data_IF_247301706044
#
_entry.id   IF_247301706044
#
_cell.length_a   1.000
_cell.length_b   1.000
_cell.length_c   1.000
_cell.angle_alpha   90.00
_cell.angle_beta   90.00
_cell.angle_gamma   90.00
#
_symmetry.space_group_name_H-M   'P 1'
#
loop_
_entity.id
_entity.type
_entity.pdbx_description
1 polymer ?
#
# COMPACT_ATOMS: atom_id res chain seq x y z
N UNK A 1 28.03 -7.93 -1.29
CA UNK A 1 27.40 -6.51 -1.57
C UNK A 1 26.70 -6.28 -2.85
N UNK A 2 26.49 -7.21 -3.96
CA UNK A 2 26.47 -7.02 -5.21
C UNK A 2 24.77 -7.53 -5.08
N UNK A 3 24.14 -8.00 -4.29
CA UNK A 3 23.04 -8.40 -3.67
C UNK A 3 21.88 -7.56 -3.26
N UNK A 4 22.37 -6.80 -2.12
CA UNK A 4 21.78 -6.15 -1.34
C UNK A 4 21.13 -5.02 -1.96
N UNK A 5 21.77 -4.23 -3.25
CA UNK A 5 21.15 -3.40 -3.89
C UNK A 5 20.10 -3.92 -5.10
N UNK A 6 20.37 -4.83 -5.55
CA UNK A 6 19.63 -5.62 -6.43
C UNK A 6 18.17 -5.69 -5.22
N UNK A 7 17.95 -6.10 -4.66
CA UNK A 7 16.62 -6.68 -3.63
C UNK A 7 16.51 -4.92 -3.51
N UNK A 8 16.90 -3.97 -3.07
CA UNK A 8 16.48 -3.41 -2.15
C UNK A 8 15.94 -2.28 -3.61
N UNK A 9 16.24 -1.99 -4.87
CA UNK A 9 15.69 -1.74 -5.84
C UNK A 9 14.58 -2.72 -6.62
N UNK A 10 14.56 -3.88 -6.30
CA UNK A 10 13.03 -4.81 -6.50
C UNK A 10 12.43 -3.88 -5.84
N UNK A 11 12.77 -4.02 -4.38
CA UNK A 11 11.59 -3.68 -3.50
C UNK A 11 10.91 -2.35 -3.94
N UNK A 12 11.88 -1.45 -3.80
CA UNK A 12 11.20 -0.14 -4.48
C UNK A 12 10.55 0.11 -5.94
N UNK A 13 11.19 -0.65 -6.42
CA UNK A 13 10.20 -0.91 -7.78
C UNK A 13 8.96 -1.66 -7.97
N UNK A 14 8.85 -2.75 -6.44
CA UNK A 14 7.86 -3.11 -6.66
C UNK A 14 6.29 -2.15 -6.38
N UNK A 15 6.66 -0.76 -5.31
CA UNK A 15 6.06 0.48 -5.17
C UNK A 15 5.87 1.39 -6.46
N UNK A 16 6.89 1.38 -7.40
CA UNK A 16 6.74 2.51 -7.70
C UNK A 16 6.38 2.62 -9.43
N UNK A 17 6.74 0.83 -9.63
CA UNK A 17 5.95 0.29 -10.92
C UNK A 17 4.49 0.98 -11.01
N UNK A 18 4.05 1.34 -12.96
CA UNK A 18 3.25 1.06 -13.19
C UNK A 18 1.63 0.08 -13.07
N UNK A 19 3.07 -1.45 -12.93
CA UNK A 19 1.95 -2.55 -12.24
C UNK A 19 1.70 -2.03 -11.23
N UNK A 20 1.96 -1.55 -10.26
CA UNK A 20 1.16 -1.63 -8.86
C UNK A 20 0.73 -0.14 -8.65
N UNK A 21 -0.27 0.30 -9.76
CA UNK A 21 -0.62 1.23 -9.61
C UNK A 21 -2.09 1.21 -7.89
N UNK A 22 -2.45 -0.31 -7.87
CA UNK A 22 -3.15 -0.45 -6.75
C UNK A 22 -2.43 0.03 -5.23
N UNK A 23 -1.11 -0.56 -5.33
CA UNK A 23 -0.40 0.41 -3.66
C UNK A 23 -0.77 1.84 -3.92
N UNK A 24 0.02 2.19 -4.71
CA UNK A 24 -0.32 3.98 -5.25
C UNK A 24 -1.83 4.04 -5.03
N UNK A 25 -2.36 4.08 -5.66
CA UNK A 25 -4.08 3.99 -5.13
C UNK A 25 -4.32 4.22 -4.16
N UNK A 26 -3.90 2.51 -3.10
CA UNK A 26 -4.08 2.39 -1.64
C UNK A 26 -3.69 3.62 -0.87
N UNK A 27 -2.07 4.03 -1.04
CA UNK A 27 -1.64 4.99 -0.25
C UNK A 27 -2.06 6.43 -0.46
N UNK A 28 -2.54 6.74 -1.97
CA UNK A 28 -3.25 7.77 -1.79
C UNK A 28 -4.09 8.33 -0.89
N UNK A 29 -5.47 7.32 -1.23
CA UNK A 29 -6.87 7.26 -0.01
C UNK A 29 -6.39 7.05 1.19
N UNK A 30 -5.28 6.10 1.63
CA UNK A 30 -5.12 6.11 2.95
C UNK A 30 -4.55 7.29 3.53
N UNK A 31 -3.64 7.93 2.63
CA UNK A 31 -2.88 8.87 3.43
C UNK A 31 -3.61 10.62 3.59
N UNK A 32 -4.54 10.81 2.45
CA UNK A 32 -5.12 11.89 1.95
C UNK A 32 -5.81 12.32 3.20
N UNK A 33 -6.29 11.73 4.22
CA UNK A 33 -7.11 12.39 5.64
C UNK A 33 -5.82 12.79 6.49
N UNK A 34 -5.19 12.52 6.39
CA UNK A 34 -4.00 13.15 7.43
C UNK A 34 -3.35 14.36 6.72
N UNK A 35 -2.50 15.52 7.38
CA UNK A 35 -1.91 16.76 7.07
C UNK A 35 -1.19 16.38 7.36
N UNK A 36 0.23 17.04 6.86
CA UNK A 36 1.43 17.07 7.19
C UNK A 36 2.26 17.28 8.37
N UNK A 37 1.39 17.65 9.42
CA UNK A 37 1.35 17.87 10.96
C UNK A 37 1.57 16.84 11.76
N UNK A 38 0.50 16.10 11.23
CA UNK A 38 0.35 14.85 11.64
C UNK A 38 1.61 13.38 11.00
N UNK A 39 2.85 14.02 10.45
CA UNK A 39 3.52 12.94 10.32
C UNK A 39 4.06 11.67 10.43
N UNK A 40 4.20 11.33 12.22
CA UNK A 40 4.02 10.56 13.10
C UNK A 40 3.07 9.08 13.06
N UNK A 41 1.86 9.87 12.60
CA UNK A 41 0.93 9.04 12.08
C UNK A 41 1.10 8.13 11.20
N UNK A 42 1.19 9.31 10.14
CA UNK A 42 1.45 8.82 8.53
C UNK A 42 2.51 7.65 8.06
N UNK A 43 3.78 7.52 8.87
CA UNK A 43 4.74 6.84 9.04
C UNK A 43 4.23 5.78 10.07
N UNK A 44 3.97 5.48 11.22
CA UNK A 44 2.78 4.59 11.72
C UNK A 44 2.32 3.70 10.53
N UNK A 45 1.08 4.29 9.64
CA UNK A 45 0.17 3.58 9.03
C UNK A 45 0.66 2.69 8.08
N UNK A 46 1.71 3.65 7.47
CA UNK A 46 2.69 3.32 6.37
C UNK A 46 3.48 1.96 6.88
N UNK A 47 4.28 1.87 7.96
CA UNK A 47 5.20 1.08 8.13
C UNK A 47 4.40 -0.25 8.37
N UNK A 48 3.66 -0.32 9.62
CA UNK A 48 2.75 -0.84 9.71
C UNK A 48 1.88 -1.97 8.33
N UNK A 49 1.50 -1.24 7.79
CA UNK A 49 0.99 -1.77 5.97
C UNK A 49 2.46 -2.62 5.76
N UNK A 50 3.43 -2.19 5.59
CA UNK A 50 5.07 -2.94 4.95
C UNK A 50 5.54 -3.89 6.04
N UNK A 51 4.86 -3.59 7.37
CA UNK A 51 5.19 -5.07 8.41
C UNK A 51 3.90 -6.62 8.45
N UNK A 52 2.92 -6.06 7.60
CA UNK A 52 1.39 -6.91 7.43
C UNK A 52 2.18 -7.48 5.82
N UNK A 53 2.62 -6.58 5.19
CA UNK A 53 3.09 -7.01 3.47
C UNK A 53 4.09 -8.01 3.66
N UNK A 54 4.95 -7.98 4.48
CA UNK A 54 6.30 -8.57 4.47
C UNK A 54 5.81 -9.86 5.44
N UNK A 55 4.88 -9.99 6.16
CA UNK A 55 4.96 -11.03 6.86
C UNK A 55 4.19 -11.96 6.15
N UNK A 56 2.87 -11.90 4.89
CA UNK A 56 2.86 -12.74 3.73
C UNK A 56 3.61 -12.79 2.77
N UNK A 57 4.91 -12.36 2.34
CA UNK A 57 5.85 -12.72 1.66
C UNK A 57 6.93 -14.06 2.35
N UNK A 58 7.14 -13.65 3.98
CA UNK A 58 7.68 -15.09 4.47
C UNK A 58 6.69 -15.85 5.03
N UNK A 59 5.07 -15.72 4.99
CA UNK A 59 4.27 -17.24 4.49
C UNK A 59 4.83 -17.57 3.53
N UNK A 60 4.64 -17.31 2.48
CA UNK A 60 4.55 -17.45 0.45
C UNK A 60 6.07 -17.55 0.29
N UNK A 61 6.94 -17.58 1.17
CA UNK A 61 8.43 -17.59 0.48
C UNK A 61 9.09 -18.90 1.04
N UNK A 62 8.24 -19.06 2.84
CA UNK A 62 8.36 -20.09 3.39
C UNK A 62 7.44 -21.45 2.75
N UNK A 63 6.79 -21.17 1.11
CA UNK A 63 5.76 -22.18 0.88
C UNK A 63 4.82 -22.90 2.57
N UNK A 64 4.75 -22.14 3.47
CA UNK A 64 3.79 -22.38 4.11
C UNK A 64 2.13 -21.98 3.82
N UNK A 65 1.75 -20.79 2.82
CA UNK A 65 0.70 -21.04 2.36
C UNK A 65 0.68 -20.07 1.38
N UNK A 66 -0.08 -20.50 -0.01
CA UNK A 66 -0.33 -19.44 -1.29
C UNK A 66 -1.65 -19.43 -1.54
N UNK A 67 -2.26 -18.64 -1.17
CA UNK A 67 -3.44 -18.34 -1.30
C UNK A 67 -4.26 -18.09 -2.77
N UNK A 68 -5.28 -18.26 -3.18
CA UNK A 68 -5.44 -17.91 -4.60
C UNK A 68 -5.52 -16.70 -5.25
N UNK A 69 -4.69 -16.44 -6.83
CA UNK A 69 -4.10 -15.50 -6.91
C UNK A 69 -5.52 -14.38 -7.28
N UNK A 70 -6.48 -14.98 -8.06
CA UNK A 70 -7.95 -14.30 -8.64
C UNK A 70 -8.61 -14.21 -7.06
N UNK A 71 -8.57 -14.21 -6.45
CA UNK A 71 -8.85 -13.92 -4.61
C UNK A 71 -7.94 -12.66 -4.46
N UNK A 72 -7.05 -12.75 -4.40
CA UNK A 72 -6.16 -11.86 -3.99
C UNK A 72 -6.13 -10.52 -4.60
N UNK A 73 -6.12 -10.93 -6.09
CA UNK A 73 -6.59 -9.88 -6.81
C UNK A 73 -7.75 -8.98 -7.09
N UNK A 74 -8.82 -9.44 -6.50
CA UNK A 74 -10.02 -9.12 -6.23
C UNK A 74 -10.18 -8.05 -4.52
N UNK A 75 -9.36 -9.18 -3.80
CA UNK A 75 -9.34 -8.04 -2.63
C UNK A 75 -8.91 -7.09 -2.20
N UNK A 76 -7.60 -6.88 -3.22
CA UNK A 76 -6.49 -5.98 -3.20
C UNK A 76 -7.60 -4.53 -3.42
N UNK A 77 -8.15 -4.23 -4.61
CA UNK A 77 -9.21 -3.41 -4.75
C UNK A 77 -10.43 -3.17 -3.46
N UNK A 78 -10.90 -4.44 -3.25
CA UNK A 78 -11.83 -4.05 -2.08
C UNK A 78 -11.09 -3.44 -0.48
N UNK A 79 -10.15 -3.77 -0.72
CA UNK A 79 -9.16 -2.58 0.39
C UNK A 79 -9.10 -1.18 0.41
N UNK A 80 -8.93 -0.94 -0.74
CA UNK A 80 -9.09 0.54 -1.00
C UNK A 80 -10.66 1.30 -1.09
N UNK A 81 -11.91 0.20 -1.44
CA UNK A 81 -13.10 0.64 -1.30
C UNK A 81 -13.61 0.92 -0.33
N UNK A 82 -12.81 0.26 0.66
CA UNK A 82 -13.74 0.20 2.34
C UNK A 82 -12.76 1.37 2.74
N UNK A 83 -11.12 1.59 2.72
CA UNK A 83 -10.37 3.17 2.77
C UNK A 83 -11.28 4.19 2.50
N UNK A 84 -11.64 4.41 1.08
CA UNK A 84 -12.62 5.02 0.32
C UNK A 84 -13.69 5.39 1.41
N UNK A 85 -14.43 4.60 1.52
CA UNK A 85 -15.85 4.74 2.19
C UNK A 85 -15.27 5.31 3.79
N UNK A 86 -14.58 4.93 4.41
CA UNK A 86 -14.40 4.85 5.69
C UNK A 86 -13.78 6.65 5.99
N UNK A 87 -13.10 7.19 5.17
CA UNK A 87 -12.92 8.43 5.04
C UNK A 87 -14.26 9.34 4.45
N UNK A 88 -14.97 8.81 4.02
CA UNK A 88 -16.35 9.27 3.42
C UNK A 88 -17.05 9.61 4.44
N UNK A 89 -17.47 8.50 5.37
CA UNK A 89 -17.99 8.34 6.37
C UNK A 89 -18.11 9.21 7.76
N UNK A 90 -16.64 8.78 7.76
CA UNK A 90 -15.73 9.81 9.09
C UNK A 90 -15.29 10.67 8.84
N UNK A 91 -15.37 11.76 8.04
CA UNK A 91 -14.79 13.20 7.50
C UNK A 91 -14.26 13.50 8.76
N UNK A 92 -14.71 13.62 9.79
CA UNK A 92 -14.24 14.63 11.34
C UNK A 92 -13.90 13.82 12.37
N UNK A 93 -14.23 12.54 12.27
CA UNK A 93 -13.64 11.53 13.59
C UNK A 93 -12.48 10.64 12.65
N UNK A 94 -11.70 10.76 13.12
CA UNK A 94 -9.83 9.78 12.90
C UNK A 94 -10.41 8.92 13.68
N UNK A 95 -10.29 8.06 14.10
CA UNK A 95 -9.80 6.38 15.18
C UNK A 95 -8.60 6.51 14.36
N UNK A 96 -7.29 6.26 14.99
CA UNK A 96 -5.91 6.22 14.95
C UNK A 96 -5.48 4.65 15.34
N UNK A 97 -6.10 4.36 16.41
CA UNK A 97 -6.17 2.61 16.48
C UNK A 97 -6.47 1.84 15.55
N UNK A 98 -8.21 2.18 14.69
CA UNK A 98 -8.82 1.83 13.83
C UNK A 98 -7.78 1.22 12.22
N UNK A 99 -7.01 3.02 11.84
CA UNK A 99 -6.69 2.78 10.88
C UNK A 99 -5.09 2.08 10.93
N UNK A 100 -4.45 2.08 11.85
CA UNK A 100 -3.13 1.07 12.55
C UNK A 100 -3.19 -0.07 11.83
N UNK A 101 -4.16 -0.63 12.58
CA UNK A 101 -4.94 -2.13 12.40
C UNK A 101 -5.66 -2.52 11.37
N UNK A 102 -5.94 -1.70 10.55
CA UNK A 102 -6.55 -2.26 8.81
C UNK A 102 -5.59 -1.62 8.19
N UNK A 103 -4.49 -1.10 8.09
CA UNK A 103 -3.56 -0.45 7.48
C UNK A 103 -2.24 -2.05 7.57
N UNK A 104 -2.59 -2.57 8.92
CA UNK A 104 -1.52 -3.84 9.16
C UNK A 104 -2.58 -4.69 8.28
N UNK A 105 -3.93 -5.48 8.84
CA UNK A 105 -4.49 -6.39 7.54
C UNK A 105 -4.21 -6.34 6.28
N UNK A 106 -4.43 -5.13 5.74
CA UNK A 106 -4.67 -4.83 4.25
C UNK A 106 -3.02 -4.99 4.37
N UNK A 107 -1.89 -4.79 4.19
CA UNK A 107 -0.74 -5.28 4.34
C UNK A 107 -0.54 -6.68 4.12
N UNK A 108 -1.10 -7.40 4.73
CA UNK A 108 -1.38 -8.89 5.05
C UNK A 108 -1.91 -9.81 3.08
N UNK A 109 -3.13 -8.79 2.73
CA UNK A 109 -3.85 -9.45 1.38
C UNK A 109 -2.79 -8.43 0.41
N UNK A 110 -2.24 -7.97 0.23
CA UNK A 110 -1.41 -7.08 -0.37
C UNK A 110 -0.06 -7.57 -0.41
N UNK A 111 0.50 -8.15 0.16
CA UNK A 111 1.74 -8.77 0.34
C UNK A 111 1.54 -9.96 -0.51
N UNK A 112 0.22 -10.79 -0.23
CA UNK A 112 -0.05 -12.27 -1.53
C UNK A 112 -0.07 -11.62 -2.75
N UNK A 113 -0.56 -10.48 -3.44
CA UNK A 113 -0.62 -10.39 -4.48
C UNK A 113 0.84 -10.22 -4.81
N UNK A 114 2.23 -10.15 -4.53
CA UNK A 114 3.37 -10.09 -4.91
C UNK A 114 4.09 -11.43 -4.37
N UNK A 115 3.55 -12.49 -4.01
CA UNK A 115 3.98 -13.35 -3.47
C UNK A 115 4.98 -14.76 -3.75
N UNK A 116 4.05 -14.72 -4.95
CA UNK A 116 4.63 -16.00 -6.19
C UNK A 116 5.50 -15.31 -6.81
N UNK A 117 6.03 -14.00 -7.41
CA UNK A 117 6.73 -13.55 -7.41
C UNK A 117 8.15 -13.94 -6.63
N UNK A 118 8.04 -13.27 -5.80
CA UNK A 118 9.24 -13.18 -4.28
C UNK A 118 9.38 -14.66 -4.11
N UNK A 119 8.48 -15.85 -4.13
CA UNK A 119 8.91 -17.23 -3.46
C UNK A 119 9.62 -17.75 -4.82
N UNK A 120 9.60 -17.28 -6.39
CA UNK A 120 10.47 -17.32 -7.49
C UNK A 120 11.74 -16.64 -7.64
N UNK A 121 11.86 -15.63 -7.11
CA UNK A 121 13.48 -14.81 -6.44
C UNK A 121 14.13 -15.96 -5.71
N UNK A 122 13.52 -16.41 -4.35
CA UNK A 122 14.35 -16.48 -3.46
C UNK A 122 14.61 -18.15 -3.38
N UNK A 123 13.93 -18.72 -4.52
CA UNK A 123 14.58 -20.10 -5.06
C UNK A 123 15.84 -20.10 -5.64
N UNK A 124 16.10 -18.76 -5.93
CA UNK A 124 17.41 -19.26 -6.58
C UNK A 124 18.40 -18.35 -6.57
N UNK A 125 18.46 -18.32 -4.64
CA UNK A 125 19.30 -17.50 -3.88
C UNK A 125 19.68 -18.28 -2.62
N UNK A 126 20.83 -18.32 -2.33
CA UNK A 126 21.42 -19.07 -1.28
C UNK A 126 21.03 -18.97 0.45
N UNK A 127 20.46 -17.85 0.39
CA UNK A 127 19.89 -16.96 1.57
C UNK A 127 18.50 -16.04 1.53
N UNK A 128 17.34 -16.88 1.85
CA UNK A 128 16.51 -16.44 1.98
C UNK A 128 16.27 -14.74 3.01
N UNK A 129 16.90 -14.76 3.68
CA UNK A 129 17.29 -13.69 4.38
C UNK A 129 17.30 -12.59 3.68
N UNK A 130 19.09 -12.72 3.16
CA UNK A 130 19.78 -11.34 1.99
C UNK A 130 18.55 -11.18 1.37
N UNK A 131 17.47 -11.68 0.30
CA UNK A 131 16.92 -11.12 -0.36
C UNK A 131 15.86 -10.38 0.39
N UNK A 132 14.96 -10.65 1.78
CA UNK A 132 13.74 -10.36 2.38
C UNK A 132 13.91 -9.22 2.68
N UNK A 133 15.17 -9.10 3.59
CA UNK A 133 15.35 -8.04 4.08
C UNK A 133 16.14 -6.60 3.58
N UNK A 134 16.73 -6.77 2.56
CA UNK A 134 16.69 -5.58 1.49
C UNK A 134 16.00 -5.10 0.29
N UNK A 135 14.46 -6.27 -0.13
CA UNK A 135 13.99 -5.79 -0.09
C UNK A 135 12.32 -5.31 0.21
N UNK A 136 12.50 -5.87 1.37
CA UNK A 136 11.24 -5.27 2.51
C UNK A 136 11.99 -3.46 2.78
N UNK A 137 13.30 -3.26 2.65
CA UNK A 137 13.90 -2.14 3.06
C UNK A 137 13.30 -1.11 2.20
N UNK A 138 13.26 -1.60 0.51
CA UNK A 138 12.94 -0.59 -0.76
C UNK A 138 11.82 -0.71 -0.47
N UNK A 139 10.91 -1.52 0.15
CA UNK A 139 9.63 -1.45 0.15
C UNK A 139 9.12 0.41 0.72
N UNK A 140 9.52 0.03 1.72
CA UNK A 140 9.72 1.47 3.18
C UNK A 140 9.73 2.26 2.06
N UNK A 141 10.91 2.36 1.55
CA UNK A 141 11.58 3.43 0.98
C UNK A 141 10.47 4.11 -0.24
N UNK A 142 10.36 2.97 -0.83
CA UNK A 142 8.89 3.31 -2.59
C UNK A 142 8.33 3.89 -2.02
N UNK A 143 7.40 3.40 -0.60
CA UNK A 143 6.44 3.84 0.58
C UNK A 143 6.72 5.20 0.91
N UNK A 144 7.52 5.11 1.36
CA UNK A 144 7.62 6.94 1.87
C UNK A 144 8.14 8.10 0.50
N UNK A 145 9.11 7.51 -0.39
CA UNK A 145 8.93 8.54 -1.86
C UNK A 145 7.46 8.85 -1.91
N UNK A 146 6.56 7.96 -2.43
CA UNK A 146 5.38 8.25 -3.15
C UNK A 146 4.62 8.81 -1.48
N UNK A 147 4.37 8.62 -0.51
CA UNK A 147 3.63 9.03 0.59
C UNK A 147 4.25 10.80 0.73
N UNK A 148 5.85 11.05 0.64
CA UNK A 148 6.51 12.31 0.25
C UNK A 148 5.29 13.18 -0.66
N UNK A 149 5.39 12.49 -2.04
CA UNK A 149 4.61 12.92 -3.63
C UNK A 149 3.67 13.48 -3.50
N UNK A 150 2.93 12.85 -3.06
CA UNK A 150 1.28 12.77 -2.63
C UNK A 150 1.02 13.85 -1.80
N UNK A 151 1.49 14.02 -0.37
CA UNK A 151 1.65 14.88 0.74
C UNK A 151 2.10 16.44 0.10
N UNK A 152 3.07 16.65 -0.93
CA UNK A 152 3.89 17.41 -1.60
C UNK A 152 2.49 18.45 -3.10
N UNK A 153 2.26 16.90 -3.51
CA UNK A 153 0.83 17.46 -4.45
C UNK A 153 -0.67 18.32 -3.52
N UNK A 154 -0.90 17.24 -2.70
CA UNK A 154 -2.24 17.86 -1.90
C UNK A 154 -1.85 19.00 -1.37
N UNK A 155 -0.57 19.76 -0.81
CA UNK A 155 0.14 20.74 -0.44
C UNK A 155 -0.29 21.78 -1.53
N UNK A 156 -0.12 21.73 -2.55
CA UNK A 156 0.45 22.41 -3.49
C UNK A 156 -1.29 22.80 -4.10
N UNK A 157 -1.52 21.81 -4.31
CA UNK A 157 -3.20 21.69 -4.77
C UNK A 157 -3.56 22.28 -4.04
N UNK A 158 -3.82 22.16 -2.91
CA UNK A 158 -5.01 22.72 -1.73
C UNK A 158 -4.50 24.36 -1.45
N UNK A 159 -2.88 24.83 -1.59
CA UNK A 159 -2.60 26.12 -1.41
C UNK A 159 -3.22 26.67 -2.95
N UNK A 160 -2.51 26.65 -3.68
CA UNK A 160 -2.86 27.32 -5.27
C UNK A 160 -4.03 27.30 -5.71
N UNK A 161 -5.77 25.81 -5.24
CA UNK A 161 -7.02 26.30 -5.59
C UNK A 161 -7.69 27.03 -4.47
N UNK A 162 -7.15 27.07 -3.20
CA UNK A 162 -7.63 27.31 -2.05
C UNK A 162 -9.14 26.66 -1.82
N UNK A 163 -8.24 25.26 -1.81
CA UNK A 163 -9.17 23.95 -1.21
C UNK A 163 -9.10 23.71 -0.05
N UNK A 164 -10.27 23.20 0.42
CA UNK A 164 -10.25 22.95 2.33
C UNK A 164 -9.70 21.61 2.14
N UNK A 165 -9.27 20.98 3.02
CA UNK A 165 -8.68 19.78 3.23
C UNK A 165 -9.64 18.72 3.44
N UNK A 166 -10.91 18.90 3.76
CA UNK A 166 -12.40 18.28 3.53
C UNK A 166 -12.77 17.86 2.15
N UNK A 167 -12.50 18.71 1.25
CA UNK A 167 -13.05 18.80 0.12
C UNK A 167 -12.00 18.38 -0.61
N UNK A 168 -10.65 18.21 -0.38
CA UNK A 168 -9.66 17.32 -1.16
C UNK A 168 -10.36 16.10 -0.49
N UNK A 169 -10.35 15.59 0.52
CA UNK A 169 -10.10 14.35 1.48
C UNK A 169 -11.39 13.84 0.44
N UNK A 170 -12.93 14.34 0.33
CA UNK A 170 -14.05 13.79 -0.49
C UNK A 170 -13.50 13.75 -1.93
N UNK A 171 -12.65 14.42 -2.80
CA UNK A 171 -12.69 14.55 -4.08
C UNK A 171 -12.02 13.17 -4.54
N UNK A 172 -10.48 13.19 -3.28
CA UNK A 172 -9.83 11.75 -3.71
C UNK A 172 -10.10 10.70 -3.55
N UNK A 173 -10.83 10.63 -2.08
CA UNK A 173 -11.83 9.18 -2.00
C UNK A 173 -12.73 8.99 -2.58
N UNK A 174 -13.47 9.90 -3.11
CA UNK A 174 -14.59 9.58 -4.04
C UNK A 174 -14.06 9.16 -5.46
N UNK A 175 -12.80 9.86 -5.85
CA UNK A 175 -12.64 9.49 -7.16
C UNK A 175 -11.41 7.62 -7.24
N UNK A 176 -10.86 7.69 -5.78
CA UNK A 176 -10.34 6.39 -5.23
C UNK A 176 -11.67 5.09 -4.96
N UNK A 177 -12.48 5.34 -4.55
CA UNK A 177 -13.46 4.82 -4.80
C UNK A 177 -14.03 3.96 -5.76
N UNK A 178 -14.01 5.12 -7.02
CA UNK A 178 -14.53 4.96 -8.11
C UNK A 178 -13.75 4.31 -8.86
N UNK A 179 -12.49 4.06 -8.85
CA UNK A 179 -11.10 3.19 -9.71
C UNK A 179 -11.52 1.77 -8.78
N UNK A 180 -11.29 1.63 -7.48
CA UNK A 180 -11.08 0.86 -6.84
C UNK A 180 -12.32 -0.17 -6.89
N UNK A 181 -13.65 0.56 -6.72
CA UNK A 181 -14.90 -0.57 -7.50
C UNK A 181 -14.40 -1.42 -8.84
N UNK A 182 -14.13 -0.09 -9.72
CA UNK A 182 -14.27 -1.05 -10.89
C UNK A 182 -13.13 -1.70 -11.10
N UNK A 183 -12.10 -1.87 -10.63
CA UNK A 183 -11.29 -2.91 -10.50
C UNK A 183 -11.47 -3.69 -9.83
N UNK A 184 -12.22 -3.78 -8.48
CA UNK A 184 -12.86 -4.90 -8.00
C UNK A 184 -13.94 -5.72 -8.91
N UNK A 185 -14.88 -4.94 -9.47
CA UNK A 185 -15.37 -5.35 -10.43
C UNK A 185 -14.91 -6.44 -11.66
N UNK A 186 -13.69 -5.73 -12.36
CA UNK A 186 -13.09 -6.38 -13.26
C UNK A 186 -12.33 -7.77 -12.71
N UNK A 187 -11.95 -7.70 -11.39
CA UNK A 187 -11.35 -8.92 -11.28
C UNK A 187 -12.06 -10.22 -10.22
N UNK A 188 -13.45 -9.47 -10.22
CA UNK A 188 -14.19 -10.76 -9.30
C UNK A 188 -14.17 -11.90 -10.14
N UNK A 189 -14.10 -12.74 -8.95
CA UNK A 189 -13.95 -14.30 -9.57
C UNK A 189 -14.96 -15.38 -9.73
N UNK A 190 -16.06 -14.32 -10.33
CA UNK A 190 -17.46 -15.46 -10.42
C UNK A 190 -18.45 -14.43 -11.76
#
# INVERSE_FOLDING_TARGET
MENFSVYFWLGYGHITDLAALDHILFLLVLIVRYQPRELLNILIVVTLFTIGHSLTLIVSALQLYQPSKVWIEFFIPITIVITAVSNLVALEKKSAKLARWTSFFFGLIHGFGFSNYYSMLTESTDSFWSALIPFNLGIEWGQLVVVAFILGISLLVQNLLNYKHRDWLIFVSGGGFSLALWLALENAPF
#
